data_IF_796157880510
#
_entry.id   IF_796157880510
#
_cell.length_a   1.000
_cell.length_b   1.000
_cell.length_c   1.000
_cell.angle_alpha   90.00
_cell.angle_beta   90.00
_cell.angle_gamma   90.00
#
_symmetry.space_group_name_H-M   'P 1'
#
loop_
_entity.id
_entity.type
_entity.pdbx_description
1 polymer ?
#
# COMPACT_ATOMS: atom_id res chain seq x y z
N UNK A 1 23.70 0.84 20.56
CA UNK A 1 23.53 0.65 19.46
C UNK A 1 22.16 0.94 18.86
N UNK A 2 21.71 2.11 18.20
CA UNK A 2 20.49 2.41 17.92
C UNK A 2 20.85 1.49 16.34
N UNK A 3 19.41 0.70 16.50
CA UNK A 3 19.05 -0.33 14.79
C UNK A 3 18.28 1.10 14.43
N UNK A 4 19.45 1.62 13.05
CA UNK A 4 18.51 2.86 12.63
C UNK A 4 17.77 1.92 11.65
N UNK A 5 16.91 1.75 11.45
CA UNK A 5 15.65 1.08 10.80
C UNK A 5 15.96 1.64 9.39
N UNK A 6 16.57 1.64 8.16
CA UNK A 6 16.48 2.11 7.23
C UNK A 6 14.86 1.46 6.34
N UNK A 7 13.81 1.77 6.70
CA UNK A 7 12.22 1.93 7.01
C UNK A 7 11.42 2.76 7.21
N UNK A 8 11.14 3.73 6.38
CA UNK A 8 10.48 4.87 6.38
C UNK A 8 9.25 4.47 6.08
N UNK A 9 8.53 3.60 5.97
CA UNK A 9 7.10 3.63 5.73
C UNK A 9 6.75 2.82 7.26
N UNK A 10 5.42 3.60 7.85
CA UNK A 10 4.45 2.54 8.77
C UNK A 10 3.35 1.86 7.99
N UNK A 11 2.97 0.69 8.64
CA UNK A 11 1.91 -0.39 7.83
C UNK A 11 1.11 -0.42 9.28
N UNK A 12 -0.39 -0.03 9.17
CA UNK A 12 -1.23 -0.66 9.82
C UNK A 12 -2.34 -1.45 9.22
N UNK A 13 -2.80 -2.86 9.93
CA UNK A 13 -3.34 -3.54 9.25
C UNK A 13 -4.62 -4.11 10.28
N UNK A 14 -5.89 -4.46 9.75
CA UNK A 14 -6.99 -5.17 10.51
C UNK A 14 -7.57 -6.56 10.47
N UNK A 15 -6.68 -6.91 9.23
CA UNK A 15 -6.73 -8.61 8.83
C UNK A 15 -5.58 -8.93 8.10
N UNK A 16 -5.68 -10.22 7.93
CA UNK A 16 -4.81 -11.05 6.96
C UNK A 16 -5.01 -10.23 5.42
N UNK A 17 -3.64 -9.97 5.55
CA UNK A 17 -2.77 -9.33 4.10
C UNK A 17 -2.25 -10.25 4.13
N UNK A 18 -1.86 -10.74 2.77
CA UNK A 18 -1.04 -12.34 2.08
C UNK A 18 -0.48 -10.86 0.82
N UNK A 19 1.48 -11.18 1.23
CA UNK A 19 2.18 -11.02 0.14
C UNK A 19 1.83 -12.45 -0.61
N UNK A 20 1.90 -12.53 -2.23
CA UNK A 20 1.56 -13.66 -3.04
C UNK A 20 3.08 -14.41 -2.92
N UNK A 21 3.24 -15.12 -3.67
CA UNK A 21 4.18 -16.17 -3.74
C UNK A 21 5.72 -15.27 -3.75
N UNK A 22 6.54 -16.17 -3.26
CA UNK A 22 7.69 -16.09 -2.52
C UNK A 22 8.43 -14.27 -2.50
N UNK A 23 8.16 -13.56 -2.15
CA UNK A 23 8.82 -12.33 -2.45
C UNK A 23 9.83 -11.83 -1.03
N UNK A 24 9.37 -12.81 -0.11
CA UNK A 24 10.62 -13.22 0.97
C UNK A 24 11.88 -13.13 0.94
N UNK A 25 11.87 -14.41 -0.37
CA UNK A 25 12.93 -15.18 -1.21
C UNK A 25 13.54 -14.06 -2.08
N UNK A 26 12.96 -13.30 -2.67
CA UNK A 26 13.22 -11.98 -3.70
C UNK A 26 13.68 -10.95 -2.88
N UNK A 27 13.43 -10.22 -1.76
CA UNK A 27 13.43 -9.09 -1.45
C UNK A 27 15.19 -9.53 -0.49
N UNK A 28 14.93 -11.00 0.30
CA UNK A 28 16.28 -11.24 0.91
C UNK A 28 17.10 -11.64 -0.27
N UNK A 29 17.30 -12.14 -1.75
CA UNK A 29 18.37 -11.82 -2.74
C UNK A 29 18.77 -10.93 -2.83
N UNK A 30 17.77 -9.61 -2.52
CA UNK A 30 18.12 -8.33 -2.97
C UNK A 30 18.96 -7.40 -1.80
N UNK A 31 18.88 -7.95 -0.87
CA UNK A 31 20.08 -7.56 0.77
C UNK A 31 18.84 -7.15 1.45
N UNK A 32 17.16 -7.20 1.43
CA UNK A 32 17.02 -6.99 2.16
C UNK A 32 16.56 -7.75 3.72
N UNK A 33 17.21 -7.23 4.69
CA UNK A 33 17.10 -8.16 5.90
C UNK A 33 15.91 -7.95 6.54
N UNK A 34 15.30 -9.55 6.88
CA UNK A 34 13.94 -9.62 7.64
C UNK A 34 14.16 -9.38 9.16
N UNK A 35 13.60 -9.52 10.09
CA UNK A 35 13.84 -9.17 11.52
C UNK A 35 12.37 -10.02 12.44
N UNK A 36 11.53 -10.15 11.29
CA UNK A 36 10.10 -11.00 11.62
C UNK A 36 9.95 -11.69 10.14
N UNK A 37 8.98 -13.12 10.34
CA UNK A 37 8.21 -13.52 9.50
C UNK A 37 6.86 -12.94 8.82
N UNK A 38 6.56 -11.99 9.34
CA UNK A 38 5.20 -11.62 9.59
C UNK A 38 4.99 -11.02 7.94
N UNK A 39 3.72 -10.92 7.74
CA UNK A 39 3.38 -10.52 6.29
C UNK A 39 3.75 -8.47 6.26
N UNK A 40 3.14 -8.40 7.34
CA UNK A 40 3.36 -6.88 7.48
C UNK A 40 4.63 -6.57 7.14
N UNK A 41 6.17 -7.07 7.63
CA UNK A 41 7.43 -7.15 7.55
C UNK A 41 7.57 -6.94 5.83
N UNK A 42 7.16 -7.73 5.25
CA UNK A 42 7.46 -7.85 3.90
C UNK A 42 6.64 -6.97 3.21
N UNK A 43 5.79 -6.52 3.64
CA UNK A 43 4.85 -5.22 2.78
C UNK A 43 5.79 -4.07 3.16
N UNK A 44 6.34 -3.66 4.02
CA UNK A 44 7.60 -2.66 4.75
C UNK A 44 8.84 -3.01 3.78
N UNK A 45 9.21 -3.76 3.84
CA UNK A 45 10.19 -4.22 3.19
C UNK A 45 9.83 -3.66 1.35
N UNK A 46 9.19 -4.48 0.86
CA UNK A 46 8.73 -4.34 -0.62
C UNK A 46 8.42 -2.88 -0.93
N UNK A 47 7.79 -1.93 -0.15
CA UNK A 47 7.32 -0.95 -0.32
C UNK A 47 8.61 -0.07 -0.32
N UNK A 48 9.65 -0.09 0.56
CA UNK A 48 10.85 0.40 0.62
C UNK A 48 11.90 0.16 -0.88
N UNK A 49 11.75 -1.17 -1.17
CA UNK A 49 12.43 -1.58 -2.21
C UNK A 49 12.03 -1.41 -3.63
N UNK A 50 10.41 -0.47 -3.95
CA UNK A 50 9.82 -0.33 -4.62
C UNK A 50 10.02 1.54 -5.10
N UNK A 51 10.27 2.13 -3.74
CA UNK A 51 10.54 3.47 -3.59
C UNK A 51 12.16 3.92 -3.85
N UNK A 52 12.88 2.95 -3.78
CA UNK A 52 14.20 2.65 -3.97
C UNK A 52 14.57 2.73 -5.42
N UNK A 53 13.85 2.17 -6.04
CA UNK A 53 14.20 1.75 -7.58
C UNK A 53 13.17 3.04 -8.43
N UNK A 54 12.37 3.45 -7.74
CA UNK A 54 11.53 4.42 -8.61
C UNK A 54 11.27 6.15 -7.70
N UNK A 55 12.41 6.48 -7.30
CA UNK A 55 12.26 7.76 -6.34
C UNK A 55 11.35 8.78 -6.84
N UNK A 56 10.63 9.01 -8.35
CA UNK A 56 10.05 9.68 -8.51
C UNK A 56 8.35 9.34 -8.28
N UNK A 57 8.01 8.51 -8.08
CA UNK A 57 6.87 8.04 -7.72
C UNK A 57 5.97 8.88 -6.37
N UNK A 58 4.86 9.47 -6.68
CA UNK A 58 3.93 10.16 -5.55
C UNK A 58 3.71 8.82 -4.25
N UNK A 59 3.38 9.27 -3.63
CA UNK A 59 3.04 7.79 -2.40
C UNK A 59 1.69 7.26 -2.67
N UNK A 60 0.61 8.04 -3.18
CA UNK A 60 -0.03 7.10 -4.01
C UNK A 60 0.04 5.77 -4.49
N UNK A 61 1.02 6.56 -5.63
CA UNK A 61 1.32 5.18 -7.07
C UNK A 61 2.23 4.50 -6.39
N UNK A 62 3.27 4.83 -5.52
CA UNK A 62 4.17 3.77 -4.71
C UNK A 62 2.93 2.96 -4.29
N UNK A 63 1.75 2.88 -3.29
CA UNK A 63 1.12 2.43 -2.59
C UNK A 63 0.12 1.30 -3.61
N UNK A 64 -0.24 1.75 -4.31
CA UNK A 64 -0.97 1.56 -5.88
C UNK A 64 0.01 0.19 -6.53
N UNK A 65 0.90 0.55 -6.42
CA UNK A 65 2.26 -0.57 -6.83
C UNK A 65 1.87 -1.94 -6.30
N UNK A 66 2.40 -1.40 -4.74
CA UNK A 66 2.75 -2.26 -3.44
C UNK A 66 1.05 -3.43 -3.43
N UNK A 67 0.02 -2.93 -3.49
CA UNK A 67 -1.68 -3.42 -2.91
C UNK A 67 -1.90 -4.60 -4.15
N UNK A 68 -1.32 -4.14 -5.37
CA UNK A 68 -1.59 -5.06 -6.72
C UNK A 68 -0.80 -6.33 -6.35
N UNK A 69 0.47 -6.14 -5.50
CA UNK A 69 1.34 -7.66 -5.47
C UNK A 69 0.64 -8.20 -4.35
N UNK A 70 -0.15 -7.10 -3.30
CA UNK A 70 -0.68 -7.97 -2.66
C UNK A 70 -2.05 -8.92 -2.78
N UNK A 71 -2.43 -10.18 -2.10
CA UNK A 71 -3.17 -10.99 -2.20
C UNK A 71 -4.32 -11.35 -1.04
N UNK A 72 -5.12 -11.74 -1.05
CA UNK A 72 -6.30 -11.83 0.46
C UNK A 72 -6.78 -10.93 0.53
N UNK A 73 -7.46 -10.84 1.67
CA UNK A 73 -8.47 -9.97 2.25
C UNK A 73 -8.24 -9.11 3.60
N UNK A 74 -7.84 -7.33 2.79
CA UNK A 74 -6.96 -7.01 3.67
C UNK A 74 -7.42 -5.07 3.93
N UNK A 75 -7.00 -4.64 4.84
CA UNK A 75 -7.61 -3.29 4.78
C UNK A 75 -5.64 -2.48 5.55
N UNK A 76 -5.62 -1.46 4.73
CA UNK A 76 -4.23 -1.46 5.12
C UNK A 76 -4.11 0.32 5.20
N UNK A 77 -3.14 0.64 5.96
CA UNK A 77 -3.02 2.09 6.23
C UNK A 77 -1.55 2.41 6.15
N UNK A 78 -1.18 3.35 5.45
CA UNK A 78 0.17 3.17 4.79
C UNK A 78 0.45 4.96 5.25
N UNK A 79 1.60 5.20 6.14
CA UNK A 79 2.15 6.49 6.40
C UNK A 79 3.88 6.21 6.38
N UNK A 80 4.39 7.27 5.81
CA UNK A 80 5.81 7.88 5.65
C UNK A 80 6.72 8.79 5.92
N UNK A 81 7.77 8.61 6.39
CA UNK A 81 8.58 9.93 6.88
C UNK A 81 9.01 11.02 5.17
N UNK A 82 9.28 10.31 4.43
CA UNK A 82 9.39 10.83 3.03
C UNK A 82 8.52 11.64 2.43
N UNK A 83 6.70 10.76 2.79
CA UNK A 83 6.12 11.62 2.24
C UNK A 83 5.30 12.57 3.36
N UNK A 84 5.72 13.27 4.18
CA UNK A 84 5.11 13.50 5.38
C UNK A 84 3.82 14.67 4.86
N UNK A 85 2.92 14.40 5.65
CA UNK A 85 1.71 15.09 5.43
C UNK A 85 0.76 14.31 4.98
N UNK A 86 1.09 13.07 4.21
CA UNK A 86 0.21 12.34 3.53
C UNK A 86 -0.19 10.90 4.30
N UNK A 87 -1.60 10.01 4.31
CA UNK A 87 -1.80 8.72 4.67
C UNK A 87 -2.47 8.46 3.29
N UNK A 88 -2.11 7.44 3.33
CA UNK A 88 -2.72 6.48 2.04
C UNK A 88 -3.49 5.18 2.96
N UNK A 89 -4.72 5.05 2.64
CA UNK A 89 -5.59 3.75 2.67
C UNK A 89 -5.76 2.95 1.62
N UNK A 90 -6.48 1.52 2.18
CA UNK A 90 -6.22 1.11 1.05
C UNK A 90 -7.33 -0.24 1.91
N UNK A 91 -8.23 -0.36 0.87
CA UNK A 91 -9.21 -1.80 1.25
C UNK A 91 -9.10 -2.95 -0.14
N UNK A 92 -9.18 -4.31 0.14
CA UNK A 92 -9.50 -5.06 -0.51
C UNK A 92 -10.45 -6.65 0.33
N UNK A 93 -11.82 -6.95 0.27
CA UNK A 93 -12.33 -8.00 0.62
C UNK A 93 -12.63 -7.55 2.14
N UNK A 94 -11.98 -6.64 3.25
CA UNK A 94 -12.30 -5.83 4.74
C UNK A 94 -12.94 -4.74 4.85
N UNK A 95 -13.75 -4.54 5.47
CA UNK A 95 -14.13 -2.87 5.70
C UNK A 95 -13.11 -1.94 6.46
N UNK A 96 -13.21 -0.81 5.95
CA UNK A 96 -12.34 0.43 6.03
C UNK A 96 -13.33 1.38 6.35
N UNK A 97 -12.93 2.30 7.75
CA UNK A 97 -13.80 2.90 8.57
C UNK A 97 -12.47 4.04 8.45
N UNK A 98 -12.95 5.51 8.15
CA UNK A 98 -12.06 6.45 8.64
C UNK A 98 -12.61 7.17 9.17
N UNK A 99 -12.44 8.20 10.30
CA UNK A 99 -12.84 9.22 11.11
C UNK A 99 -12.04 10.10 10.56
N UNK A 100 -12.71 11.62 10.38
CA UNK A 100 -12.67 12.62 10.35
C UNK A 100 -12.54 13.45 11.62
N UNK A 101 -11.69 14.19 12.31
CA UNK A 101 -11.51 14.67 13.19
C UNK A 101 -10.90 16.14 13.10
N UNK A 102 -11.50 17.05 13.12
CA UNK A 102 -10.83 18.62 13.34
C UNK A 102 -10.83 19.13 14.54
N UNK A 103 -9.80 20.41 15.08
CA UNK A 103 -9.76 21.20 16.15
C UNK A 103 -10.87 21.90 16.02
N UNK A 104 -11.29 22.19 15.07
CA UNK A 104 -12.84 23.64 14.55
C UNK A 104 -13.72 22.60 14.40
N UNK A 105 -15.06 23.28 14.71
CA UNK A 105 -16.10 22.87 14.09
C UNK A 105 -15.69 22.81 12.73
N UNK A 106 -16.49 21.43 11.84
CA UNK A 106 -16.47 20.74 10.45
C UNK A 106 -17.73 21.56 10.15
N UNK A 107 -17.23 22.89 9.00
CA UNK A 107 -18.23 23.60 7.94
C UNK A 107 -19.33 22.48 7.32
N UNK A 108 -18.91 21.66 7.34
CA UNK A 108 -19.36 20.67 5.70
C UNK A 108 -19.68 19.23 6.32
N UNK A 109 -20.48 18.40 6.27
CA UNK A 109 -20.43 16.87 6.40
C UNK A 109 -20.21 16.48 4.52
N UNK A 110 -19.91 17.23 4.03
CA UNK A 110 -19.71 16.70 2.18
C UNK A 110 -18.30 17.17 2.23
N UNK A 111 -17.32 15.90 2.25
CA UNK A 111 -16.01 15.98 1.99
C UNK A 111 -16.08 15.24 0.12
N UNK A 112 -15.43 16.10 -0.27
CA UNK A 112 -15.34 15.60 -2.17
C UNK A 112 -14.42 14.75 -2.01
N UNK A 113 -14.89 13.35 -2.71
CA UNK A 113 -14.27 12.43 -2.95
C UNK A 113 -13.77 12.38 -4.25
N UNK A 114 -12.46 12.51 -4.70
CA UNK A 114 -12.04 12.19 -5.91
C UNK A 114 -11.60 10.81 -6.27
N UNK A 115 -12.51 10.14 -7.22
CA UNK A 115 -11.95 8.85 -7.59
C UNK A 115 -10.83 8.88 -8.75
N UNK A 116 -9.74 7.77 -8.75
CA UNK A 116 -8.82 7.84 -9.72
C UNK A 116 -9.89 7.29 -11.36
N UNK A 117 -9.63 7.90 -12.01
CA UNK A 117 -9.89 7.49 -13.61
C UNK A 117 -9.81 6.42 -13.88
N UNK A 118 -11.09 5.39 -13.77
CA UNK A 118 -10.60 4.19 -13.95
C UNK A 118 -10.09 3.96 -15.49
N UNK A 119 -8.68 2.92 -15.61
CA UNK A 119 -8.04 2.96 -16.66
C UNK A 119 -9.21 2.26 -17.38
N UNK A 120 -9.30 2.07 -18.21
CA UNK A 120 -10.74 1.25 -19.74
C UNK A 120 -9.29 0.38 -19.69
N UNK A 121 -9.30 -0.29 -19.88
CA UNK A 121 -8.35 -1.80 -19.85
C UNK A 121 -9.52 -2.25 -21.22
N UNK A 122 -9.46 -1.85 -22.41
CA UNK A 122 -9.98 -2.23 -23.39
C UNK A 122 -9.75 -3.71 -23.99
N UNK A 123 -10.56 -4.56 -23.37
CA UNK A 123 -10.64 -6.27 -23.83
C UNK A 123 -10.63 -5.87 -25.33
N UNK A 124 -9.37 -5.93 -25.93
CA UNK A 124 -9.65 -6.83 -27.10
C UNK A 124 -9.91 -7.60 -27.32
N UNK A 125 -10.69 -8.41 -28.45
CA UNK A 125 -11.10 -9.72 -28.84
C UNK A 125 -12.24 -10.07 -27.68
N UNK A 126 -13.41 -9.84 -28.25
CA UNK A 126 -14.19 -11.27 -28.37
C UNK A 126 -14.34 -11.97 -29.46
N UNK A 127 -13.70 -13.20 -29.32
CA UNK A 127 -13.57 -14.72 -30.02
C UNK A 127 -14.79 -15.30 -29.62
N UNK A 128 -15.79 -14.96 -30.73
CA UNK A 128 -16.54 -15.91 -31.75
C UNK A 128 -16.78 -17.47 -31.12
N UNK A 129 -17.40 -17.84 -30.22
CA UNK A 129 -17.76 -19.68 -30.11
C UNK A 129 -19.08 -19.74 -31.13
N UNK A 130 -18.22 -20.80 -32.07
CA UNK A 130 -19.43 -21.27 -32.70
C UNK A 130 -20.47 -22.57 -31.65
#
# INVERSE_FOLDING_TARGET
>A
MDMQYNIHCGIAHTRWATHGSPKDEYLKKKGHKFESETDTEVIAKLIQHIHDRYPDLTFRQLVEIVIQQLEGAFALAFKSSKFPGQLVATRRGSPLLIGIKSNNSLQTNHFPVSYSKARRIASSQATHCK
#
